data_IF_904968901104
#
_entry.id   IF_904968901104
#
_cell.length_a   1.000
_cell.length_b   1.000
_cell.length_c   1.000
_cell.angle_alpha   90.00
_cell.angle_beta   90.00
_cell.angle_gamma   90.00
#
_symmetry.space_group_name_H-M   'P 1'
#
loop_
_entity.id
_entity.type
_entity.pdbx_description
1 polymer ?
#
# COMPACT_ATOMS: atom_id res chain seq x y z
N UNK A 1 -15.69 24.36 -5.37
CA UNK A 1 -14.59 23.55 -5.24
C UNK A 1 -15.19 22.32 -6.04
N UNK A 2 -15.05 21.72 -6.97
CA UNK A 2 -15.54 20.25 -6.98
C UNK A 2 -14.77 19.21 -5.99
N UNK A 3 -15.65 18.69 -5.13
CA UNK A 3 -14.48 17.46 -4.34
C UNK A 3 -13.66 16.59 -5.21
N UNK A 4 -12.56 16.63 -5.18
CA UNK A 4 -12.24 15.22 -5.37
C UNK A 4 -11.89 13.83 -4.95
N UNK A 5 -12.38 12.98 -5.59
CA UNK A 5 -12.60 11.52 -5.17
C UNK A 5 -10.61 11.32 -5.50
N UNK A 6 -9.94 10.85 -4.21
CA UNK A 6 -8.69 10.30 -4.13
C UNK A 6 -8.87 8.39 -4.52
N UNK A 7 -10.22 8.23 -4.33
CA UNK A 7 -10.35 6.82 -4.92
C UNK A 7 -12.30 6.67 -4.95
N UNK A 8 -12.74 6.17 -6.26
CA UNK A 8 -13.86 5.82 -6.71
C UNK A 8 -13.67 4.40 -7.64
N UNK A 9 -14.55 3.85 -6.88
CA UNK A 9 -15.09 2.10 -7.09
C UNK A 9 -16.16 2.10 -8.04
N UNK A 10 -16.53 1.62 -8.91
CA UNK A 10 -17.74 0.98 -9.20
C UNK A 10 -18.10 -0.62 -9.76
N UNK A 11 -19.04 -1.02 -9.01
CA UNK A 11 -19.35 -2.40 -9.27
C UNK A 11 -18.04 -3.21 -9.08
N UNK A 12 -16.84 -3.07 -8.46
CA UNK A 12 -15.87 -4.19 -8.42
C UNK A 12 -16.36 -5.40 -8.33
N UNK A 13 -16.14 -6.17 -8.44
CA UNK A 13 -16.23 -7.56 -8.51
C UNK A 13 -14.75 -8.48 -9.03
N UNK A 14 -14.29 -10.00 -8.07
CA UNK A 14 -13.37 -10.43 -8.15
C UNK A 14 -14.05 -12.01 -7.66
N UNK A 15 -13.77 -12.51 -8.80
CA UNK A 15 -14.18 -14.38 -8.28
C UNK A 15 -12.88 -15.04 -8.84
N UNK A 16 -12.63 -15.83 -8.13
CA UNK A 16 -11.29 -16.82 -7.79
C UNK A 16 -12.36 -18.19 -8.52
N UNK A 17 -11.71 -19.11 -9.60
CA UNK A 17 -11.92 -20.32 -9.31
C UNK A 17 -10.86 -21.04 -9.60
N UNK A 18 -11.18 -21.91 -8.82
CA UNK A 18 -10.77 -23.29 -8.25
C UNK A 18 -10.51 -24.20 -9.24
N UNK A 19 -9.90 -24.74 -9.44
CA UNK A 19 -10.17 -25.99 -10.70
C UNK A 19 -11.05 -27.04 -10.52
N UNK A 20 -12.05 -27.38 -9.51
CA UNK A 20 -13.40 -27.84 -8.92
C UNK A 20 -14.07 -26.77 -9.21
N UNK A 21 -15.19 -27.15 -10.16
CA UNK A 21 -16.28 -26.55 -10.05
C UNK A 21 -16.74 -25.64 -9.18
N UNK A 22 -16.30 -24.86 -7.96
CA UNK A 22 -16.03 -23.94 -6.87
C UNK A 22 -15.78 -22.76 -7.48
N UNK A 23 -16.59 -21.44 -7.87
CA UNK A 23 -16.42 -19.91 -7.70
C UNK A 23 -16.67 -19.28 -6.86
N UNK A 24 -15.66 -18.81 -5.66
CA UNK A 24 -15.17 -17.88 -5.04
C UNK A 24 -15.49 -16.40 -5.30
N UNK A 25 -16.66 -15.98 -4.73
CA UNK A 25 -16.93 -14.46 -5.22
C UNK A 25 -16.02 -13.92 -3.85
N UNK A 26 -14.82 -13.53 -3.95
CA UNK A 26 -14.32 -12.59 -3.04
C UNK A 26 -15.00 -11.04 -2.92
N UNK A 27 -15.13 -10.73 -4.16
CA UNK A 27 -15.58 -9.69 -3.93
C UNK A 27 -16.93 -9.04 -4.81
N UNK A 28 -18.02 -8.27 -4.85
CA UNK A 28 -19.35 -8.50 -5.20
C UNK A 28 -19.61 -7.00 -5.38
N UNK A 29 -19.62 -6.85 -6.29
CA UNK A 29 -20.45 -4.91 -6.57
C UNK A 29 -20.13 -4.21 -5.98
N UNK A 30 -18.71 -4.05 -5.36
CA UNK A 30 -18.31 -3.23 -4.40
C UNK A 30 -18.25 -1.96 -4.91
N UNK A 31 -19.13 -0.63 -4.44
CA UNK A 31 -19.24 0.49 -4.66
C UNK A 31 -18.53 1.44 -3.58
N UNK A 32 -17.57 2.09 -3.71
CA UNK A 32 -16.89 2.88 -2.68
C UNK A 32 -16.09 4.17 -3.24
N UNK A 33 -16.38 5.48 -2.46
CA UNK A 33 -15.66 6.91 -2.86
C UNK A 33 -15.05 7.43 -1.50
N UNK A 34 -13.95 7.54 -1.63
CA UNK A 34 -13.16 7.97 -0.71
C UNK A 34 -12.56 9.54 -1.46
N UNK A 35 -12.74 10.82 -0.40
CA UNK A 35 -12.75 12.31 -1.22
C UNK A 35 -11.12 12.19 -0.52
N UNK A 36 -10.52 13.56 -1.24
CA UNK A 36 -9.11 13.67 -1.27
C UNK A 36 -9.27 14.44 0.68
N UNK A 37 -8.06 14.29 1.06
CA UNK A 37 -8.14 15.05 2.30
C UNK A 37 -8.69 13.69 3.69
N UNK A 38 -9.57 13.15 3.31
CA UNK A 38 -10.52 12.10 4.02
C UNK A 38 -9.39 10.57 4.63
N UNK A 39 -9.96 10.43 6.15
CA UNK A 39 -9.15 9.09 6.78
C UNK A 39 -10.16 8.31 6.53
N UNK A 40 -10.31 6.93 5.28
CA UNK A 40 -11.03 5.77 5.52
C UNK A 40 -10.99 4.86 6.46
N UNK A 41 -11.32 4.00 7.24
CA UNK A 41 -11.45 3.12 7.50
C UNK A 41 -11.99 1.75 7.19
N UNK A 42 -11.83 0.50 6.52
CA UNK A 42 -12.28 -0.38 5.53
C UNK A 42 -12.49 -1.95 6.86
N UNK A 43 -13.28 -1.88 7.42
CA UNK A 43 -13.63 -2.71 8.59
C UNK A 43 -14.34 -3.88 8.26
N UNK A 44 -14.29 -5.22 8.62
CA UNK A 44 -14.97 -6.48 8.49
C UNK A 44 -14.33 -8.04 8.98
N UNK A 45 -14.63 -8.63 8.79
CA UNK A 45 -14.62 -9.82 9.40
C UNK A 45 -13.36 -10.68 8.08
N UNK A 46 -11.90 -11.61 9.17
CA UNK A 46 -11.58 -12.10 8.36
C UNK A 46 -12.56 -12.92 6.88
N UNK A 47 -11.75 -13.02 5.52
CA UNK A 47 -12.46 -13.17 4.60
C UNK A 47 -13.81 -12.53 3.78
N UNK A 48 -14.23 -10.99 4.32
CA UNK A 48 -14.77 -10.27 4.02
C UNK A 48 -14.03 -9.74 2.11
N UNK A 49 -13.13 -9.87 1.86
CA UNK A 49 -12.37 -9.68 0.76
C UNK A 49 -11.38 -8.40 0.66
N UNK A 50 -11.30 -7.70 2.10
CA UNK A 50 -10.53 -6.64 2.04
C UNK A 50 -9.09 -6.94 1.95
N UNK A 51 -8.05 -8.19 1.91
CA UNK A 51 -7.00 -8.16 1.17
C UNK A 51 -7.40 -8.14 -0.35
N UNK A 52 -8.71 -9.04 -0.75
CA UNK A 52 -8.33 -9.09 -2.05
C UNK A 52 -8.44 -7.80 -2.83
N UNK A 53 -8.95 -6.81 -1.86
CA UNK A 53 -9.51 -5.07 -2.79
C UNK A 53 -8.24 -4.45 -2.66
N UNK A 54 -7.62 -4.61 -1.60
CA UNK A 54 -5.74 -4.43 -1.50
C UNK A 54 -5.33 -5.00 -2.39
N UNK A 55 -4.94 -5.60 -2.31
CA UNK A 55 -3.88 -6.58 -3.85
C UNK A 55 -4.73 -6.06 -5.49
N UNK A 56 -5.95 -5.74 -5.68
CA UNK A 56 -6.01 -5.19 -6.84
C UNK A 56 -5.72 -3.85 -7.03
N UNK A 57 -5.50 -2.92 -5.71
CA UNK A 57 -5.14 -1.61 -6.15
C UNK A 57 -3.69 -1.82 -5.80
N UNK A 58 -3.16 -2.44 -5.21
CA UNK A 58 -1.92 -2.78 -5.79
C UNK A 58 -0.79 -3.45 -7.05
N UNK A 59 -1.95 -3.71 -7.87
CA UNK A 59 -2.03 -4.21 -9.10
C UNK A 59 -1.51 -5.78 -9.47
N UNK A 60 -1.33 -6.64 -8.26
CA UNK A 60 -0.84 -7.65 -7.71
C UNK A 60 -2.20 -8.98 -7.82
N UNK A 61 -3.34 -8.37 -7.56
CA UNK A 61 -4.47 -9.15 -8.27
C UNK A 61 -5.49 -8.94 -9.22
N UNK A 62 -5.50 -9.20 -10.42
CA UNK A 62 -6.38 -9.09 -11.86
C UNK A 62 -8.09 -8.41 -11.24
N UNK A 63 -8.72 -7.48 -11.55
CA UNK A 63 -10.18 -7.73 -11.16
C UNK A 63 -11.49 -8.50 -12.20
N UNK A 64 -12.36 -8.92 -11.79
CA UNK A 64 -13.12 -10.15 -12.67
C UNK A 64 -13.80 -9.10 -13.27
N UNK A 65 -14.50 -7.70 -12.76
CA UNK A 65 -14.91 -6.72 -13.55
C UNK A 65 -15.23 -5.59 -12.60
N UNK A 66 -16.01 -4.56 -13.32
CA UNK A 66 -16.07 -2.91 -12.58
C UNK A 66 -15.08 -2.22 -12.81
N UNK A 67 -15.06 -0.95 -12.31
CA UNK A 67 -14.17 0.47 -12.83
C UNK A 67 -13.58 0.61 -11.70
N UNK A 68 -12.29 1.10 -11.29
CA UNK A 68 -11.50 1.50 -10.18
C UNK A 68 -10.78 2.74 -10.47
N UNK A 69 -10.94 3.76 -10.29
CA UNK A 69 -9.95 4.79 -10.67
C UNK A 69 -9.47 5.57 -9.30
N UNK A 70 -8.13 5.23 -8.81
CA UNK A 70 -7.07 6.54 -7.77
C UNK A 70 -6.03 7.44 -8.65
N UNK A 71 -7.32 8.47 -8.57
CA UNK A 71 -6.14 9.86 -8.14
C UNK A 71 -6.55 10.57 -9.38
N UNK A 72 -7.52 9.75 -10.22
CA UNK A 72 -8.02 10.36 -11.68
C UNK A 72 -7.71 9.41 -12.67
N UNK A 73 -6.69 8.17 -12.41
CA UNK A 73 -6.32 7.32 -13.10
C UNK A 73 -7.16 5.92 -13.18
N UNK A 74 -7.41 5.63 -14.01
CA UNK A 74 -7.82 4.21 -14.44
C UNK A 74 -7.40 3.13 -14.12
N UNK A 75 -7.38 2.43 -13.53
CA UNK A 75 -6.82 0.70 -12.98
C UNK A 75 -6.06 0.19 -14.45
N UNK A 76 -7.15 -0.08 -15.28
CA UNK A 76 -6.48 -0.80 -16.33
C UNK A 76 -6.15 -0.22 -17.49
N UNK A 77 -6.09 1.12 -17.91
CA UNK A 77 -5.70 1.87 -18.91
C UNK A 77 -3.92 2.60 -18.52
N UNK A 78 -4.22 2.99 -17.27
CA UNK A 78 -2.80 3.57 -16.55
C UNK A 78 -2.76 2.81 -15.11
N UNK A 79 -2.18 1.47 -15.32
CA UNK A 79 -1.71 0.76 -14.33
C UNK A 79 -0.57 1.34 -13.11
N UNK A 80 0.65 2.20 -14.09
CA UNK A 80 1.31 2.26 -13.86
C UNK A 80 1.42 3.70 -12.82
N UNK A 81 0.66 4.77 -13.56
CA UNK A 81 0.04 5.49 -12.52
C UNK A 81 -0.80 5.54 -11.50
N UNK A 82 -1.32 4.12 -11.20
CA UNK A 82 -2.35 4.17 -10.12
C UNK A 82 -1.27 3.39 -8.77
N UNK A 83 -0.73 2.94 -9.35
CA UNK A 83 0.65 2.24 -8.47
C UNK A 83 1.41 3.57 -8.16
N UNK A 84 1.98 4.30 -8.33
CA UNK A 84 2.61 5.51 -8.28
C UNK A 84 2.11 6.49 -7.38
N UNK A 85 0.29 6.56 -7.49
CA UNK A 85 -0.61 6.99 -6.75
C UNK A 85 -0.80 6.59 -5.23
N UNK A 86 -0.33 5.32 -4.94
CA UNK A 86 -0.65 4.76 -3.78
C UNK A 86 0.82 4.22 -3.28
N UNK A 87 0.83 4.37 -1.50
CA UNK A 87 1.72 3.79 -0.82
C UNK A 87 0.90 2.33 0.18
N UNK A 88 1.51 0.98 0.05
CA UNK A 88 0.90 0.37 0.47
C UNK A 88 1.94 -0.47 2.04
N UNK A 89 1.64 -0.28 3.10
CA UNK A 89 1.79 -1.23 4.24
C UNK A 89 0.99 -2.12 4.27
N UNK A 90 1.94 -3.15 4.15
CA UNK A 90 1.44 -4.66 4.56
C UNK A 90 0.89 -4.71 5.62
N UNK A 91 0.45 -6.08 6.41
CA UNK A 91 0.44 -6.40 7.18
C UNK A 91 1.49 -7.51 7.71
N UNK A 92 2.12 -8.17 7.06
CA UNK A 92 3.29 -8.34 7.56
C UNK A 92 5.05 -8.17 7.06
N UNK A 93 6.10 -8.12 8.09
CA UNK A 93 7.14 -7.48 8.06
C UNK A 93 7.83 -7.87 6.86
N UNK A 94 7.92 -8.16 5.82
CA UNK A 94 8.70 -8.37 5.04
C UNK A 94 9.61 -7.67 4.70
N UNK A 95 10.64 -7.54 4.88
CA UNK A 95 12.07 -6.78 5.16
C UNK A 95 13.54 -7.36 4.66
N UNK A 96 13.92 -6.91 3.80
CA UNK A 96 16.17 -7.93 3.25
C UNK A 96 16.51 -7.44 4.82
N UNK A 97 16.97 -8.35 5.34
CA UNK A 97 17.63 -8.63 6.69
C UNK A 97 18.83 -8.08 6.77
N UNK A 98 19.31 -7.89 5.25
CA UNK A 98 20.89 -7.59 5.11
C UNK A 98 20.73 -6.42 4.77
N UNK A 99 19.73 -5.63 4.08
CA UNK A 99 20.47 -4.35 4.06
C UNK A 99 19.52 -3.24 5.32
N UNK A 100 20.45 -2.07 4.74
CA UNK A 100 19.95 -1.43 5.71
C UNK A 100 18.97 0.01 5.76
N UNK A 101 18.25 0.56 6.53
CA UNK A 101 17.18 1.04 6.19
C UNK A 101 17.06 2.55 4.87
N UNK A 102 18.08 2.82 5.15
CA UNK A 102 18.70 3.74 3.64
C UNK A 102 18.69 3.29 2.63
N UNK A 103 19.19 2.02 2.70
CA UNK A 103 19.63 0.82 1.64
C UNK A 103 18.40 0.58 0.87
N UNK A 104 17.46 0.10 1.81
CA UNK A 104 15.76 -0.15 1.17
C UNK A 104 15.45 1.04 1.19
N UNK A 105 14.95 2.39 0.85
CA UNK A 105 14.37 3.10 0.89
C UNK A 105 15.11 3.85 -0.44
N UNK A 106 16.49 3.74 -0.56
CA UNK A 106 17.35 3.93 -1.70
C UNK A 106 16.96 2.97 -3.17
N UNK A 107 16.24 2.21 -2.75
CA UNK A 107 15.89 0.95 -3.84
C UNK A 107 15.05 1.13 -4.01
N UNK A 108 13.93 1.48 -2.89
CA UNK A 108 12.24 1.65 -3.38
C UNK A 108 12.20 2.87 -4.49
N UNK A 109 13.00 3.82 -3.74
CA UNK A 109 13.03 5.23 -4.89
C UNK A 109 13.11 4.80 -6.13
N UNK A 110 14.82 4.12 -6.33
CA UNK A 110 14.75 3.71 -7.27
C UNK A 110 14.12 2.80 -8.40
N UNK A 111 13.09 1.76 -7.81
CA UNK A 111 12.12 1.14 -8.78
C UNK A 111 10.90 2.02 -9.14
N UNK A 112 10.64 2.83 -8.63
CA UNK A 112 9.66 3.77 -8.66
C UNK A 112 10.16 5.15 -10.11
N UNK A 113 11.63 4.84 -10.14
CA UNK A 113 12.20 5.73 -10.71
C UNK A 113 12.49 7.08 -10.83
N UNK A 114 12.47 7.31 -9.42
CA UNK A 114 13.33 8.60 -8.61
C UNK A 114 14.36 8.63 -8.43
N UNK A 115 15.50 9.72 -9.38
CA UNK A 115 16.80 10.38 -9.74
C UNK A 115 17.53 10.75 -8.02
N UNK A 116 18.66 10.13 -8.17
CA UNK A 116 19.37 10.55 -6.72
C UNK A 116 19.10 11.79 -6.38
N UNK A 117 19.41 12.37 -6.91
CA UNK A 117 19.22 14.25 -6.54
C UNK A 117 17.53 14.40 -6.05
N UNK A 118 16.30 13.89 -6.00
CA UNK A 118 14.99 14.22 -5.75
C UNK A 118 14.78 13.27 -4.80
N UNK A 119 15.44 11.96 -4.28
CA UNK A 119 15.04 11.17 -3.19
C UNK A 119 15.64 12.05 -1.94
N UNK A 120 14.61 11.88 -1.10
CA UNK A 120 13.97 12.59 0.29
C UNK A 120 13.95 11.63 1.22
N UNK A 121 15.06 10.26 1.11
CA UNK A 121 15.58 9.16 2.13
C UNK A 121 15.68 9.71 3.68
N UNK A 122 16.47 10.80 4.05
CA UNK A 122 16.90 11.07 4.58
C UNK A 122 15.59 11.94 5.58
N UNK A 123 15.52 12.77 4.92
CA UNK A 123 13.72 13.35 5.23
C UNK A 123 13.18 12.25 6.01
N UNK A 124 12.86 11.14 5.12
CA UNK A 124 11.60 10.25 5.44
C UNK A 124 12.03 9.15 6.72
N UNK A 125 13.51 8.96 7.29
CA UNK A 125 14.32 8.11 8.05
C UNK A 125 13.68 8.94 9.83
N UNK A 126 13.90 10.43 9.04
CA UNK A 126 13.70 11.41 10.41
C UNK A 126 12.28 11.52 10.33
N UNK A 127 11.05 11.34 9.82
CA UNK A 127 10.21 11.34 9.57
C UNK A 127 9.69 10.18 10.77
N UNK A 128 10.22 8.76 10.48
CA UNK A 128 9.57 7.80 11.13
C UNK A 128 10.44 7.63 12.34
N UNK A 129 11.80 8.57 12.84
CA UNK A 129 12.49 8.21 14.00
C UNK A 129 13.42 7.31 13.92
N UNK A 130 14.36 7.05 12.82
CA UNK A 130 14.65 5.91 12.45
C UNK A 130 16.32 6.33 12.13
N UNK A 131 16.34 7.83 11.74
CA UNK A 131 18.14 8.37 11.27
C UNK A 131 19.27 7.48 12.26
N UNK A 132 19.13 6.99 13.54
CA UNK A 132 20.38 6.52 15.04
C UNK A 132 20.13 5.26 13.81
N UNK A 133 19.62 4.22 13.08
CA UNK A 133 19.51 3.27 12.66
C UNK A 133 19.61 3.11 11.23
N UNK A 134 19.62 4.07 10.45
CA UNK A 134 19.91 4.60 9.18
C UNK A 134 21.05 3.83 8.41
N UNK A 135 21.95 3.60 8.94
CA UNK A 135 23.03 2.62 8.18
C UNK A 135 23.16 0.92 8.83
N UNK A 136 22.36 0.69 10.05
CA UNK A 136 22.35 -0.48 10.45
C UNK A 136 21.68 -1.32 9.96
N UNK A 137 21.69 -2.64 10.04
CA UNK A 137 21.46 -3.56 9.28
C UNK A 137 19.61 -4.33 9.81
N UNK A 138 18.65 -4.13 8.88
CA UNK A 138 17.12 -4.18 9.03
C UNK A 138 17.19 -5.66 10.59
N UNK A 139 17.63 -6.67 10.06
CA UNK A 139 17.31 -7.84 11.54
C UNK A 139 17.73 -7.29 12.28
N UNK A 140 18.62 -6.07 13.09
CA UNK A 140 18.72 -5.48 14.17
C UNK A 140 17.80 -4.55 14.98
N UNK A 141 16.92 -4.35 13.84
CA UNK A 141 15.48 -3.40 14.53
C UNK A 141 14.35 -4.06 15.34
N UNK A 142 14.29 -3.49 16.26
CA UNK A 142 12.92 -4.39 16.72
C UNK A 142 11.68 -4.19 16.17
N UNK A 143 10.67 -4.89 16.36
CA UNK A 143 9.50 -5.08 15.42
C UNK A 143 8.61 -3.62 15.53
N UNK A 144 8.84 -2.51 16.48
CA UNK A 144 7.99 -1.50 15.90
C UNK A 144 8.39 -0.30 14.76
N UNK A 145 10.49 -0.83 15.19
CA UNK A 145 11.36 -0.27 14.19
C UNK A 145 10.72 -0.51 12.80
N UNK A 146 10.94 -1.97 12.52
CA UNK A 146 10.22 -2.30 10.88
C UNK A 146 9.23 -2.05 10.99
N UNK A 147 8.36 -2.14 11.37
CA UNK A 147 6.69 -1.29 11.13
C UNK A 147 7.31 0.16 10.47
N UNK A 148 7.74 0.94 11.62
CA UNK A 148 7.95 2.36 11.06
C UNK A 148 8.56 2.09 9.51
N UNK A 149 9.63 1.77 9.34
CA UNK A 149 10.26 1.12 8.23
C UNK A 149 9.66 0.82 7.00
N UNK A 150 8.80 -0.02 7.25
CA UNK A 150 7.58 -0.09 6.12
C UNK A 150 6.86 0.88 6.00
N UNK A 151 6.27 1.79 6.69
CA UNK A 151 6.04 2.82 6.66
C UNK A 151 6.30 3.83 5.69
N UNK A 152 7.57 3.76 6.10
CA UNK A 152 8.60 4.95 5.01
C UNK A 152 8.79 4.36 4.13
N UNK A 153 9.19 2.96 3.71
CA UNK A 153 8.92 2.80 2.02
C UNK A 153 8.04 2.71 1.01
N UNK A 154 6.93 2.36 2.12
CA UNK A 154 5.19 2.97 0.92
C UNK A 154 5.18 4.42 0.93
N UNK A 155 6.18 5.67 1.92
CA UNK A 155 5.83 7.41 1.44
C UNK A 155 7.28 7.29 0.48
N UNK A 156 7.55 6.77 0.35
CA UNK A 156 9.72 6.98 -0.48
C UNK A 156 9.59 7.88 -1.77
N UNK A 157 7.99 7.20 -2.44
CA UNK A 157 8.01 8.26 -3.61
C UNK A 157 6.71 9.16 -3.64
N UNK A 158 6.15 9.22 -2.21
CA UNK A 158 5.25 10.45 -2.42
C UNK A 158 3.97 10.50 -2.50
N UNK A 159 3.25 8.79 -2.36
CA UNK A 159 1.87 8.89 -3.26
C UNK A 159 1.36 9.81 -2.31
N UNK A 160 0.10 10.37 -3.29
CA UNK A 160 -1.39 11.34 -2.63
C UNK A 160 -2.48 9.90 -1.56
N UNK A 161 -1.89 9.02 -2.02
CA UNK A 161 -2.92 7.79 -0.43
C UNK A 161 -1.83 7.10 -0.06
N UNK A 162 -1.92 6.76 1.04
CA UNK A 162 -1.29 5.93 1.62
C UNK A 162 -2.30 4.66 2.24
N UNK A 163 -1.96 3.77 2.56
CA UNK A 163 -2.98 2.48 2.62
C UNK A 163 -2.09 1.45 3.74
N UNK A 164 -2.54 1.32 4.81
CA UNK A 164 -2.52 0.61 5.91
C UNK A 164 -3.24 -0.90 6.31
N UNK A 165 -2.46 -1.70 6.23
CA UNK A 165 -3.55 -3.07 5.84
C UNK A 165 -3.22 -3.39 7.67
N UNK A 166 -3.73 -4.01 8.03
CA UNK A 166 -4.07 -4.02 9.56
C UNK A 166 -2.85 -3.10 10.52
N UNK A 167 -2.89 -1.90 10.47
CA UNK A 167 -1.53 -1.29 11.04
C UNK A 167 -1.15 -1.54 12.00
N UNK A 168 -2.16 -1.85 13.32
CA UNK A 168 -1.89 -2.10 14.62
C UNK A 168 -1.41 -3.83 15.29
N UNK A 169 -1.60 -4.74 14.03
CA UNK A 169 -0.97 -5.87 14.07
C UNK A 169 0.16 -6.28 14.76
N UNK A 170 0.11 -7.04 16.11
CA UNK A 170 1.53 -6.99 16.40
C UNK A 170 2.15 -5.72 17.18
N UNK A 171 1.40 -5.11 17.78
CA UNK A 171 1.44 -3.51 18.69
C UNK A 171 0.90 -4.20 19.70
N UNK A 172 1.90 -4.33 21.40
CA UNK A 172 0.63 -4.74 22.43
C UNK A 172 0.43 -3.30 22.82
N UNK A 173 -1.20 -3.31 23.01
CA UNK A 173 -1.83 -2.25 23.41
C UNK A 173 -1.81 -2.70 25.29
N UNK A 174 -0.52 -1.90 25.39
CA UNK A 174 -0.75 -1.88 27.09
C UNK A 174 -1.86 -0.68 27.65
#
# INVERSE_FOLDING_TARGET
>A
MSEKNALKIEKLTKIYSKKSSNKIKALNNLNLEVKEGEIFGLLGPNGAGKTTFLNILAGTVIKSSGNVNVWGYDLDNNPRQVRSSIGIVPQEVNLDAFFSPRKLLELQAGLYGIPKKDRITDTILKLVSLEKQADSYARSLSGGMKRRLLIAKAMVHRPPILVLDEPTAGVDVQ
#
